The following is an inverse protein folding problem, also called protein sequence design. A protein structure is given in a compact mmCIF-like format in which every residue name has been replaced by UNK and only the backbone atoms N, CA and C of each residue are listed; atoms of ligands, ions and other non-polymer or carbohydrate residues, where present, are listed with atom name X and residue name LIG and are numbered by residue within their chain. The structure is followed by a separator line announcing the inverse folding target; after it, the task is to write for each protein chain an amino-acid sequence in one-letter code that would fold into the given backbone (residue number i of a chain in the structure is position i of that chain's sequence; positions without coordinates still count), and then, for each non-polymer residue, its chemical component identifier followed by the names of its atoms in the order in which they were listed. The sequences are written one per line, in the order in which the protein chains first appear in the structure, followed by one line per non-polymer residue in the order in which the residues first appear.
data_IF_666823095202
#
_entry.id   IF_666823095202
#
_cell.length_a   1.000
_cell.length_b   1.000
_cell.length_c   1.000
_cell.angle_alpha   90.00
_cell.angle_beta   90.00
_cell.angle_gamma   90.00
#
_symmetry.space_group_name_H-M   'P 1'
#
loop_
_entity.id
_entity.type
_entity.pdbx_description
1 polymer ?
#
# COMPACT_ATOMS: atom_id res chain seq x y z
N UNK A 1 -2.58 -18.75 -20.40
CA UNK A 1 -1.22 -17.41 -20.50
C UNK A 1 -2.30 -16.33 -19.93
N UNK A 2 -1.80 -16.51 -18.51
CA UNK A 2 -2.09 -15.35 -17.89
C UNK A 2 -1.27 -14.20 -17.50
N UNK A 3 0.26 -15.37 -17.24
CA UNK A 3 1.13 -14.84 -16.56
C UNK A 3 1.65 -13.12 -17.28
N UNK A 4 1.54 -12.63 -18.13
CA UNK A 4 1.80 -11.26 -18.75
C UNK A 4 1.19 -10.62 -17.73
N UNK A 5 -0.33 -10.35 -17.10
CA UNK A 5 -1.02 -9.65 -17.15
C UNK A 5 -0.58 -9.49 -15.48
N UNK A 6 -0.07 -10.65 -14.65
CA UNK A 6 0.39 -10.72 -13.06
C UNK A 6 1.63 -10.32 -13.17
N UNK A 7 2.61 -9.93 -14.09
CA UNK A 7 3.77 -9.42 -14.13
C UNK A 7 3.79 -8.11 -14.21
N UNK A 8 2.91 -7.67 -14.67
CA UNK A 8 2.17 -6.05 -15.17
C UNK A 8 2.01 -5.77 -13.91
N UNK A 9 1.04 -6.21 -13.10
CA UNK A 9 0.63 -6.27 -11.48
C UNK A 9 1.97 -5.97 -10.48
N UNK A 10 2.82 -6.97 -10.55
CA UNK A 10 3.48 -6.88 -10.03
C UNK A 10 4.96 -6.27 -9.62
N UNK A 11 4.91 -5.63 -11.35
CA UNK A 11 5.80 -4.68 -11.45
C UNK A 11 4.80 -2.90 -10.87
N UNK A 12 3.43 -2.49 -11.16
CA UNK A 12 2.37 -2.00 -10.70
C UNK A 12 2.58 -1.74 -8.77
N UNK A 13 2.60 -3.08 -8.43
CA UNK A 13 3.07 -3.24 -6.75
C UNK A 13 4.44 -2.67 -6.19
N UNK A 14 4.94 -2.90 -7.15
CA UNK A 14 6.35 -2.45 -7.20
C UNK A 14 6.63 -0.75 -7.42
N UNK A 15 6.28 -0.12 -8.30
CA UNK A 15 6.04 0.81 -8.52
C UNK A 15 5.48 1.77 -7.44
N UNK A 16 3.94 1.39 -7.01
CA UNK A 16 3.43 1.86 -5.96
C UNK A 16 4.26 2.24 -4.62
N UNK A 17 4.88 1.30 -4.16
CA UNK A 17 6.00 1.00 -3.20
C UNK A 17 6.76 1.95 -3.02
N UNK A 18 7.38 1.83 -4.18
CA UNK A 18 8.98 3.07 -4.29
C UNK A 18 8.59 4.44 -4.15
N UNK A 19 6.93 4.76 -5.12
CA UNK A 19 6.15 5.69 -4.56
C UNK A 19 6.22 6.52 -3.78
N UNK A 20 5.67 5.44 -2.65
CA UNK A 20 5.35 5.78 -1.14
C UNK A 20 6.60 5.64 -0.30
N UNK A 21 7.77 5.58 -1.12
CA UNK A 21 9.17 5.48 -0.43
C UNK A 21 8.84 4.44 1.05
N UNK A 22 8.72 3.53 0.43
CA UNK A 22 8.88 2.27 1.80
C UNK A 22 7.95 2.15 2.73
N UNK A 23 7.26 3.55 2.84
CA UNK A 23 6.11 3.16 4.05
C UNK A 23 5.08 2.65 3.91
N UNK A 24 5.01 1.82 2.80
CA UNK A 24 4.07 1.15 2.54
C UNK A 24 4.71 -0.10 1.88
N UNK A 25 4.60 -1.55 2.47
CA UNK A 25 5.19 -2.44 1.45
C UNK A 25 3.77 -2.96 0.64
N UNK A 26 4.19 -3.16 -0.52
CA UNK A 26 2.80 -3.27 -1.45
C UNK A 26 2.84 -4.62 -2.38
N UNK A 27 2.03 -5.65 -2.35
CA UNK A 27 1.92 -7.00 -3.03
C UNK A 27 1.00 -6.99 -3.75
N UNK A 28 1.17 -7.79 -5.32
CA UNK A 28 -0.13 -8.02 -5.69
C UNK A 28 -0.37 -9.58 -5.26
N UNK A 29 -1.39 -9.96 -4.86
CA UNK A 29 -1.88 -11.27 -4.51
C UNK A 29 -2.64 -11.87 -5.77
N UNK A 30 -2.12 -12.66 -7.28
CA UNK A 30 -2.45 -13.65 -7.70
C UNK A 30 -3.82 -14.27 -7.59
N UNK A 31 -4.03 -14.46 -6.54
CA UNK A 31 -4.97 -16.04 -6.79
C UNK A 31 -6.00 -14.84 -5.96
N UNK A 32 -5.97 -13.91 -5.46
CA UNK A 32 -6.91 -13.11 -4.68
C UNK A 32 -7.27 -11.79 -6.08
N UNK A 33 -6.29 -11.93 -6.76
CA UNK A 33 -6.39 -10.64 -7.82
C UNK A 33 -6.58 -9.25 -7.35
N UNK A 34 -5.76 -9.28 -5.95
CA UNK A 34 -5.97 -8.07 -4.98
C UNK A 34 -4.53 -7.41 -5.05
N UNK A 35 -4.29 -6.09 -4.95
CA UNK A 35 -2.99 -5.74 -3.90
C UNK A 35 -3.53 -5.11 -2.74
N UNK A 36 -2.53 -5.55 -1.86
CA UNK A 36 -2.20 -5.65 -0.31
C UNK A 36 -1.41 -4.62 -0.40
N UNK A 37 -1.49 -3.58 0.58
CA UNK A 37 -0.32 -2.87 1.32
C UNK A 37 -0.62 -2.75 2.97
N UNK A 38 0.62 -2.89 3.20
CA UNK A 38 1.21 -3.14 4.50
C UNK A 38 2.09 -1.68 5.24
N UNK A 39 1.23 -1.12 5.87
CA UNK A 39 1.89 0.02 6.37
C UNK A 39 3.61 -0.24 7.55
N UNK A 40 4.33 0.37 6.67
CA UNK A 40 5.75 -0.04 7.60
C UNK A 40 6.10 1.28 8.66
N UNK A 41 5.25 2.54 8.37
CA UNK A 41 5.57 3.01 9.43
C UNK A 41 5.41 3.40 11.07
N UNK A 42 5.66 3.69 12.15
CA UNK A 42 5.22 3.57 13.02
C UNK A 42 3.51 3.78 13.72
N UNK A 43 3.05 2.60 12.90
CA UNK A 43 1.43 2.54 13.44
C UNK A 43 0.81 2.49 14.82
N UNK A 44 -0.15 2.77 15.85
CA UNK A 44 -0.52 2.23 16.82
C UNK A 44 -0.21 0.60 16.85
N UNK A 45 -0.78 0.57 18.33
CA UNK A 45 -0.69 -1.36 18.19
C UNK A 45 -1.96 -1.89 17.22
N UNK A 46 -1.28 -2.52 16.54
CA UNK A 46 -2.31 -3.38 15.93
C UNK A 46 -1.66 -3.63 14.29
N UNK A 47 -0.65 -2.30 13.57
CA UNK A 47 -0.72 -2.60 12.48
C UNK A 47 -1.58 -1.68 11.62
N UNK A 48 -1.35 -1.52 10.27
CA UNK A 48 -2.60 -1.35 9.42
C UNK A 48 -2.72 -2.17 7.93
N UNK A 49 -3.19 -2.73 7.46
CA UNK A 49 -3.20 -3.51 6.33
C UNK A 49 -4.07 -2.77 5.30
N UNK A 50 -4.52 -2.80 3.86
CA UNK A 50 -5.57 -2.41 3.40
C UNK A 50 -5.28 -3.14 1.77
N UNK A 51 -6.62 -3.53 1.43
CA UNK A 51 -6.00 -4.12 -0.04
C UNK A 51 -7.55 -3.52 -1.24
N UNK A 52 -7.12 -3.66 -1.84
CA UNK A 52 -7.97 -3.12 -3.15
C UNK A 52 -7.92 -3.83 -4.20
N UNK A 53 -8.74 -3.79 -5.17
CA UNK A 53 -9.17 -4.68 -6.54
C UNK A 53 -8.59 -4.19 -7.46
N UNK A 54 -8.05 -2.68 -7.68
CA UNK A 54 -6.99 -2.35 -8.38
C UNK A 54 -6.06 -0.89 -8.00
N UNK A 55 -5.25 0.00 -8.89
CA UNK A 55 -4.08 0.90 -7.25
C UNK A 55 -5.06 1.84 -7.27
N UNK A 56 -6.04 2.71 -8.00
CA UNK A 56 -6.62 3.40 -7.27
C UNK A 56 -7.68 3.31 -5.86
N UNK A 57 -8.66 2.11 -6.01
CA UNK A 57 -8.90 1.72 -4.94
C UNK A 57 -7.78 1.62 -3.64
N UNK A 58 -6.47 1.46 -4.11
CA UNK A 58 -5.52 0.76 -2.93
C UNK A 58 -5.42 2.50 -2.32
N UNK A 59 -5.02 3.18 -3.26
CA UNK A 59 -4.31 4.44 -2.82
C UNK A 59 -6.16 5.26 -2.01
N UNK A 60 -6.80 4.99 -2.22
CA UNK A 60 -7.96 5.61 -1.45
C UNK A 60 -7.98 5.02 -0.47
N UNK A 61 -7.82 3.80 0.24
CA UNK A 61 -7.73 3.07 1.36
C UNK A 61 -6.39 3.41 2.17
N UNK A 62 -5.24 3.49 1.53
CA UNK A 62 -3.82 3.88 2.07
C UNK A 62 -4.36 5.57 2.62
N UNK A 63 -5.05 6.23 1.81
CA UNK A 63 -4.85 7.60 2.35
C UNK A 63 -5.55 7.86 3.07
N UNK A 64 -7.01 7.21 3.41
CA UNK A 64 -7.96 6.88 4.29
C UNK A 64 -7.28 6.66 6.09
N UNK A 65 -6.45 5.10 6.25
CA UNK A 65 -5.67 5.11 6.74
C UNK A 65 -4.45 6.18 7.07
N UNK A 66 -3.75 6.31 6.16
CA UNK A 66 -2.65 7.81 6.50
C UNK A 66 -3.56 8.74 7.24
N UNK A 67 -4.90 9.19 6.91
CA UNK A 67 -5.82 10.32 7.76
C UNK A 67 -6.00 9.91 9.00
N UNK A 68 -6.38 8.23 8.87
CA UNK A 68 -7.21 7.91 10.78
C UNK A 68 -5.70 8.35 11.29
N UNK A 69 -4.40 7.20 11.30
CA UNK A 69 -3.27 6.94 11.86
C UNK A 69 -2.37 8.29 12.23
N UNK A 70 -2.72 9.43 11.67
CA UNK A 70 -2.28 10.86 11.27
C UNK A 70 -0.44 10.66 10.90
N UNK A 71 -0.84 10.11 9.64
CA UNK A 71 0.54 9.02 9.13
C UNK A 71 1.44 10.76 9.05
N UNK A 72 0.56 11.70 8.52
CA UNK A 72 1.11 13.02 8.24
C UNK A 72 2.01 13.72 9.39
N UNK A 73 1.52 13.53 10.60
CA UNK A 73 2.13 13.93 11.56
C UNK A 73 3.71 13.21 12.37
N UNK A 74 3.54 11.94 11.84
CA UNK A 74 4.25 11.46 11.86
C UNK A 74 5.34 11.36 11.00
N UNK A 75 5.26 11.70 9.24
CA UNK A 75 5.93 12.04 8.73
C UNK A 75 6.51 13.52 8.18
N UNK A 76 5.91 14.26 9.16
CA UNK A 76 6.50 15.85 8.54
C UNK A 76 7.41 16.11 10.22
N UNK A 77 7.26 15.07 11.50
CA UNK A 77 7.73 15.58 12.24
C UNK A 77 6.85 16.43 13.07
N UNK A 78 6.66 15.90 14.54
CA UNK A 78 6.07 17.06 15.18
C UNK A 78 8.11 17.51 15.50
N UNK A 79 8.35 18.53 15.27
CA UNK A 79 9.31 19.36 15.90
C UNK A 79 9.74 19.32 17.53
#
# INVERSE_FOLDING_TARGET
MDDGEDDDRHEAAAHIEWQKQGVWLVLWGSYTRRFWAYARWPVPRGGAVVSGVDADALYAEMRRVEREHGFLRWRHGSG
#
